data_IF_333870576315
#
_entry.id   IF_333870576315
#
_cell.length_a   1.000
_cell.length_b   1.000
_cell.length_c   1.000
_cell.angle_alpha   90.00
_cell.angle_beta   90.00
_cell.angle_gamma   90.00
#
_symmetry.space_group_name_H-M   'P 1'
#
loop_
_entity.id
_entity.type
_entity.pdbx_description
1 polymer ?
#
# COMPACT_ATOMS: atom_id res chain seq x y z
N UNK A 1 7.48 -14.81 -5.80
CA UNK A 1 5.78 -13.87 -5.18
C UNK A 1 5.15 -15.81 -5.15
N UNK A 2 5.74 -16.11 -6.02
CA UNK A 2 4.30 -17.32 -6.59
C UNK A 2 4.81 -18.80 -5.81
N UNK A 3 6.01 -18.92 -5.09
CA UNK A 3 6.46 -20.06 -4.74
C UNK A 3 5.75 -19.70 -2.85
N UNK A 4 5.47 -18.41 -2.43
CA UNK A 4 5.44 -18.11 -0.86
C UNK A 4 3.60 -17.85 -1.01
N UNK A 5 2.98 -18.18 -1.93
CA UNK A 5 1.71 -18.11 -2.07
C UNK A 5 1.25 -19.39 -2.55
N UNK A 6 2.06 -20.62 -2.87
CA UNK A 6 1.89 -21.27 -2.79
C UNK A 6 2.07 -22.82 -1.31
N UNK A 7 3.22 -22.28 -0.91
CA UNK A 7 3.52 -22.33 0.53
C UNK A 7 2.37 -21.95 1.39
N UNK A 8 1.49 -21.25 1.50
CA UNK A 8 0.27 -20.69 2.08
C UNK A 8 -0.79 -21.12 1.49
N UNK A 9 -0.80 -22.10 1.16
CA UNK A 9 -1.96 -22.89 0.43
C UNK A 9 -2.94 -22.47 -0.96
N UNK A 10 -2.53 -21.51 -1.41
CA UNK A 10 -2.92 -20.88 -2.24
C UNK A 10 -3.13 -22.35 -3.39
N UNK A 11 -4.04 -22.29 -4.64
CA UNK A 11 -3.98 -23.21 -5.65
C UNK A 11 -3.70 -21.82 -6.85
N UNK A 12 -2.35 -22.75 -8.44
CA UNK A 12 -2.84 -22.22 -9.44
C UNK A 12 -3.81 -21.04 -10.07
N UNK A 13 -4.96 -21.70 -9.61
CA UNK A 13 -6.26 -21.60 -10.20
C UNK A 13 -6.61 -20.23 -9.05
N UNK A 14 -6.25 -20.05 -8.18
CA UNK A 14 -6.07 -18.98 -7.61
C UNK A 14 -5.12 -18.13 -7.82
N UNK A 15 -4.21 -18.28 -8.38
CA UNK A 15 -2.76 -17.24 -7.96
C UNK A 15 -3.33 -16.74 -9.57
N UNK A 16 -3.97 -17.18 -10.51
CA UNK A 16 -3.84 -16.79 -11.63
C UNK A 16 -5.35 -15.70 -11.26
N UNK A 17 -6.20 -15.94 -10.30
CA UNK A 17 -7.31 -14.72 -10.13
C UNK A 17 -6.16 -13.60 -9.63
N UNK A 18 -5.46 -13.94 -8.41
CA UNK A 18 -5.32 -12.34 -7.74
C UNK A 18 -4.05 -11.96 -8.92
N UNK A 19 -3.56 -12.75 -9.70
CA UNK A 19 -2.31 -11.70 -10.57
C UNK A 19 -3.26 -11.56 -11.89
N UNK A 20 -4.02 -11.41 -11.85
CA UNK A 20 -5.25 -10.89 -13.09
C UNK A 20 -5.52 -9.38 -12.60
N UNK A 21 -5.63 -8.10 -12.91
CA UNK A 21 -6.21 -7.04 -12.30
C UNK A 21 -7.23 -6.65 -12.09
N UNK A 22 -7.93 -6.49 -11.19
CA UNK A 22 -8.90 -6.72 -11.08
C UNK A 22 -10.21 -5.29 -10.61
N UNK A 23 -10.83 -5.52 -11.23
CA UNK A 23 -12.47 -4.07 -11.62
C UNK A 23 -12.73 -3.85 -10.10
N UNK A 24 -12.76 -2.31 -9.77
CA UNK A 24 -14.17 -2.35 -8.79
C UNK A 24 -14.49 -0.99 -9.08
N UNK A 25 -16.11 -0.98 -8.48
CA UNK A 25 -17.29 -0.10 -8.64
C UNK A 25 -17.11 1.39 -8.20
N UNK A 26 -16.10 1.74 -8.55
CA UNK A 26 -16.18 3.30 -7.78
C UNK A 26 -16.81 4.14 -7.41
N UNK A 27 -17.26 4.47 -8.61
CA UNK A 27 -18.62 5.73 -8.67
C UNK A 27 -19.57 4.98 -7.75
N UNK A 28 -20.05 3.57 -7.57
CA UNK A 28 -20.87 3.14 -6.50
C UNK A 28 -20.91 3.25 -5.47
N UNK A 29 -19.14 3.45 -5.09
CA UNK A 29 -19.30 3.55 -3.33
C UNK A 29 -19.33 4.74 -3.21
N UNK A 30 -20.28 5.09 -2.84
CA UNK A 30 -21.24 6.46 -2.67
C UNK A 30 -21.07 7.43 -0.98
N UNK A 31 -21.15 5.94 -0.20
CA UNK A 31 -21.50 5.98 0.91
C UNK A 31 -20.56 5.01 1.88
N UNK A 32 -20.47 5.21 3.00
CA UNK A 32 -19.80 4.36 4.11
C UNK A 32 -20.27 2.69 4.10
N UNK A 33 -21.48 3.01 4.10
CA UNK A 33 -22.51 1.79 4.58
C UNK A 33 -22.19 0.58 3.04
N UNK A 34 -22.13 1.21 2.00
CA UNK A 34 -21.64 0.70 0.91
C UNK A 34 -20.89 -0.63 0.87
N UNK A 35 -19.51 0.03 1.79
CA UNK A 35 -18.36 -0.97 1.74
C UNK A 35 -18.76 -1.91 2.74
N UNK A 36 -20.32 -2.10 3.63
CA UNK A 36 -20.91 -3.13 3.96
C UNK A 36 -21.29 -3.99 3.70
N UNK A 37 -21.95 -3.78 1.78
CA UNK A 37 -22.74 -4.53 1.36
C UNK A 37 -22.10 -6.09 1.24
N UNK A 38 -22.56 -7.52 1.17
CA UNK A 38 -22.37 -8.48 1.02
C UNK A 38 -22.62 -8.87 -0.16
N UNK A 39 -22.54 -8.28 -1.44
CA UNK A 39 -22.75 -8.56 -2.85
C UNK A 39 -22.08 -7.69 -3.37
N UNK A 40 -21.69 -8.18 -5.09
CA UNK A 40 -21.60 -7.71 -6.00
C UNK A 40 -22.46 -6.55 -6.12
N UNK A 41 -22.58 -5.14 -6.65
CA UNK A 41 -22.90 -4.42 -7.47
C UNK A 41 -23.44 -5.05 -9.11
N UNK A 42 -24.78 -4.54 -9.87
CA UNK A 42 -24.71 -5.23 -10.95
C UNK A 42 -23.89 -4.58 -11.98
N UNK A 43 -23.71 -5.66 -12.92
CA UNK A 43 -22.81 -4.81 -13.82
C UNK A 43 -22.69 -3.59 -14.25
N UNK A 44 -24.07 -3.01 -14.50
CA UNK A 44 -24.09 -1.82 -15.07
C UNK A 44 -23.69 -0.46 -13.81
N UNK A 45 -23.34 -1.28 -12.73
CA UNK A 45 -23.13 -0.16 -11.94
C UNK A 45 -21.24 -0.05 -12.25
N UNK A 46 -20.92 -1.10 -12.52
CA UNK A 46 -19.38 -0.92 -12.52
C UNK A 46 -18.44 -0.38 -13.51
N UNK A 47 -18.99 1.00 -13.56
CA UNK A 47 -18.46 2.37 -13.99
C UNK A 47 -17.40 3.41 -13.10
N UNK A 48 -16.35 3.71 -13.98
CA UNK A 48 -15.84 4.56 -13.21
C UNK A 48 -15.72 6.09 -14.04
N UNK A 49 -15.98 7.32 -13.86
CA UNK A 49 -15.87 8.03 -14.53
C UNK A 49 -14.73 8.94 -15.25
N UNK A 50 -13.35 8.10 -14.29
CA UNK A 50 -12.33 7.96 -15.17
C UNK A 50 -11.32 7.13 -15.83
N UNK A 51 -12.33 5.85 -16.06
CA UNK A 51 -11.62 4.90 -16.73
C UNK A 51 -13.02 3.94 -17.67
N UNK A 52 -13.89 4.31 -17.57
CA UNK A 52 -15.13 4.29 -18.14
C UNK A 52 -16.02 3.13 -18.16
N UNK A 53 -16.78 2.10 -18.77
CA UNK A 53 -17.08 1.21 -18.59
C UNK A 53 -16.31 0.04 -18.57
N UNK A 54 -16.27 -1.36 -17.66
CA UNK A 54 -15.95 -2.60 -17.84
C UNK A 54 -16.40 -3.50 -18.36
N UNK A 55 -15.48 -4.67 -19.18
CA UNK A 55 -15.89 -5.51 -19.86
C UNK A 55 -16.98 -6.06 -19.22
N UNK A 56 -17.62 -7.30 -20.06
CA UNK A 56 -18.25 -8.52 -19.54
C UNK A 56 -17.59 -9.70 -18.43
N UNK A 57 -16.13 -9.58 -19.70
CA UNK A 57 -15.14 -10.33 -18.96
C UNK A 57 -14.75 -10.14 -17.88
N UNK A 58 -14.65 -8.75 -17.12
CA UNK A 58 -13.82 -8.56 -16.27
C UNK A 58 -15.07 -8.33 -15.00
N UNK A 59 -16.28 -8.04 -15.33
CA UNK A 59 -17.13 -8.09 -15.03
C UNK A 59 -17.00 -10.14 -13.66
N UNK A 60 -17.45 -11.14 -15.10
CA UNK A 60 -17.28 -12.57 -14.81
C UNK A 60 -15.77 -12.69 -13.88
N UNK A 61 -15.08 -11.76 -13.88
CA UNK A 61 -13.85 -12.16 -13.18
C UNK A 61 -14.07 -12.01 -12.10
N UNK A 62 -14.75 -10.74 -11.59
CA UNK A 62 -14.64 -9.58 -10.17
C UNK A 62 -16.01 -10.61 -9.84
N UNK A 63 -16.55 -11.71 -10.31
CA UNK A 63 -17.85 -12.43 -9.95
C UNK A 63 -17.13 -14.06 -9.11
N UNK A 64 -16.25 -14.16 -9.69
CA UNK A 64 -14.89 -15.48 -10.01
C UNK A 64 -14.34 -14.86 -8.54
N UNK A 65 -13.45 -14.15 -8.62
CA UNK A 65 -12.85 -13.70 -7.46
C UNK A 65 -13.45 -13.83 -6.03
N UNK A 66 -14.73 -12.89 -6.32
CA UNK A 66 -15.71 -12.78 -4.93
C UNK A 66 -16.19 -13.78 -4.36
N UNK A 67 -16.65 -15.22 -4.94
CA UNK A 67 -16.63 -16.36 -4.62
C UNK A 67 -15.55 -17.25 -3.82
N UNK A 68 -14.56 -16.80 -4.98
CA UNK A 68 -13.56 -18.09 -4.94
C UNK A 68 -12.60 -17.46 -3.80
N UNK A 69 -12.59 -16.11 -2.93
CA UNK A 69 -12.17 -15.90 -1.84
C UNK A 69 -13.14 -15.84 -0.96
N UNK A 70 -14.37 -15.86 -0.57
CA UNK A 70 -15.94 -15.71 0.30
C UNK A 70 -15.40 -14.30 0.15
N UNK A 71 -15.38 -13.30 -0.41
CA UNK A 71 -15.29 -12.07 -0.06
C UNK A 71 -16.81 -11.83 0.71
N UNK A 72 -16.81 -11.44 2.06
CA UNK A 72 -17.76 -10.93 2.85
C UNK A 72 -18.18 -9.73 2.66
N UNK A 73 -17.71 -8.13 2.10
CA UNK A 73 -18.04 -7.60 1.80
C UNK A 73 -17.12 -6.66 0.81
N UNK A 74 -17.74 -5.42 0.41
CA UNK A 74 -17.37 -4.32 -0.57
C UNK A 74 -15.62 -4.19 -0.19
N UNK A 75 -15.90 -3.64 0.99
CA UNK A 75 -14.23 -3.42 1.51
C UNK A 75 -12.77 -4.09 1.41
N UNK A 76 -13.59 -5.93 1.55
CA UNK A 76 -12.13 -6.67 1.69
C UNK A 76 -12.03 -6.84 -0.04
N UNK A 77 -12.50 -5.96 -0.75
CA UNK A 77 -11.52 -6.52 -2.10
C UNK A 77 -10.95 -4.66 -2.36
N UNK A 78 -10.97 -3.89 -1.22
CA UNK A 78 -10.75 -2.29 -1.58
C UNK A 78 -9.52 -2.16 -0.82
N UNK A 79 -8.40 -2.18 -1.69
CA UNK A 79 -7.06 -1.83 -0.24
C UNK A 79 -6.79 -0.31 -0.14
N UNK A 80 -7.57 0.88 -0.73
CA UNK A 80 -7.13 1.73 -0.28
C UNK A 80 -7.88 2.66 -0.48
N UNK A 81 -9.59 2.35 -0.92
CA UNK A 81 -10.62 3.36 -1.03
C UNK A 81 -11.17 3.62 0.06
N UNK A 82 -10.98 3.08 1.64
CA UNK A 82 -11.06 3.80 2.63
C UNK A 82 -9.91 4.48 3.19
N UNK A 83 -8.61 4.58 2.17
CA UNK A 83 -7.89 5.55 2.57
C UNK A 83 -7.79 6.96 1.70
N UNK A 84 -8.55 6.51 0.51
CA UNK A 84 -8.77 7.79 -0.39
C UNK A 84 -10.02 8.39 -0.40
N UNK A 85 -11.18 7.92 0.41
CA UNK A 85 -12.16 8.66 1.00
C UNK A 85 -11.94 9.16 2.64
N UNK A 86 -10.81 9.33 3.21
CA UNK A 86 -10.40 10.57 4.27
C UNK A 86 -9.49 11.70 3.68
N UNK A 87 -9.60 12.38 4.34
CA UNK A 87 -9.06 14.20 4.16
C UNK A 87 -7.74 14.20 3.71
N UNK A 88 -7.47 13.70 2.60
CA UNK A 88 -6.26 14.08 1.71
C UNK A 88 -5.42 15.44 1.94
N UNK A 89 -4.03 15.42 2.42
CA UNK A 89 -3.22 16.83 2.02
C UNK A 89 -3.62 16.85 0.50
N UNK A 90 -3.72 18.24 0.19
CA UNK A 90 -4.15 18.54 -1.36
C UNK A 90 -3.00 19.85 -1.90
N UNK A 91 -2.65 20.71 -0.76
CA UNK A 91 -1.94 22.09 -1.13
C UNK A 91 -1.33 22.84 0.02
N UNK A 92 -0.38 24.19 0.00
CA UNK A 92 -0.07 24.49 1.25
C UNK A 92 1.30 24.18 1.88
N UNK A 93 2.00 23.10 1.63
CA UNK A 93 2.96 22.84 2.37
C UNK A 93 3.82 23.90 2.57
N UNK A 94 4.31 23.52 3.83
CA UNK A 94 5.27 24.71 4.35
C UNK A 94 6.14 24.18 5.60
N UNK A 95 7.51 24.41 5.46
CA UNK A 95 8.16 24.31 6.49
C UNK A 95 7.65 25.33 8.18
N UNK A 96 6.86 24.21 8.90
CA UNK A 96 6.93 25.06 10.16
C UNK A 96 8.46 25.73 11.06
N UNK A 97 8.66 25.19 10.80
CA UNK A 97 10.14 25.66 12.02
C UNK A 97 11.26 25.16 11.09
N UNK A 98 12.74 25.72 11.26
CA UNK A 98 14.29 25.57 10.71
C UNK A 98 14.47 24.14 11.21
N UNK A 99 15.38 22.80 10.66
CA UNK A 99 15.60 21.93 11.12
C UNK A 99 16.76 22.50 12.40
N UNK A 100 17.53 23.50 12.54
CA UNK A 100 18.49 23.87 12.79
C UNK A 100 18.50 24.21 14.39
N UNK A 101 16.78 25.19 14.51
CA UNK A 101 15.94 25.56 15.64
C UNK A 101 15.77 24.03 16.52
N UNK A 102 15.08 23.27 15.64
CA UNK A 102 14.52 22.29 16.31
C UNK A 102 15.74 21.09 17.23
N UNK A 103 17.13 20.90 16.13
CA UNK A 103 18.15 20.53 16.77
C UNK A 103 18.43 20.84 18.02
N UNK A 104 18.67 22.30 18.43
CA UNK A 104 18.98 23.17 19.47
C UNK A 104 17.93 22.90 20.75
N UNK A 105 16.53 22.19 19.97
CA UNK A 105 15.62 23.11 21.19
C UNK A 105 14.61 21.80 21.30
N UNK A 106 14.92 20.76 22.44
CA UNK A 106 14.28 19.42 22.45
C UNK A 106 12.82 19.63 23.15
N UNK A 107 12.84 21.02 23.63
CA UNK A 107 11.41 21.18 24.55
C UNK A 107 10.58 21.53 23.54
N UNK A 108 10.92 22.21 22.71
CA UNK A 108 10.35 22.29 21.31
C UNK A 108 10.02 21.15 20.29
N UNK A 109 10.86 20.57 20.42
CA UNK A 109 10.25 19.40 19.47
C UNK A 109 9.26 18.27 20.07
N UNK A 110 9.52 18.52 21.83
CA UNK A 110 8.22 17.20 22.83
C UNK A 110 7.00 17.58 22.57
N UNK A 111 7.20 19.30 22.30
CA UNK A 111 6.16 20.16 22.34
C UNK A 111 4.89 20.03 20.92
N UNK A 112 6.26 20.33 19.71
CA UNK A 112 5.58 19.82 18.44
C UNK A 112 4.94 18.25 17.86
N UNK A 113 5.64 17.45 18.16
CA UNK A 113 5.25 16.12 18.62
C UNK A 113 4.08 15.72 19.52
N UNK A 114 3.77 16.49 20.06
CA UNK A 114 2.67 16.52 21.57
C UNK A 114 1.01 16.94 20.94
N UNK A 115 1.83 18.16 20.33
CA UNK A 115 0.73 18.67 18.75
C UNK A 115 0.16 17.89 17.75
N UNK A 116 1.67 17.01 17.38
CA UNK A 116 0.87 16.17 16.00
C UNK A 116 -0.06 14.88 16.58
N UNK A 117 0.08 14.49 17.48
CA UNK A 117 0.03 13.24 17.93
C UNK A 117 -2.14 14.04 18.43
N UNK A 118 -1.94 14.69 18.36
CA UNK A 118 -3.30 15.51 18.44
C UNK A 118 -4.32 15.97 17.66
N UNK A 119 -3.79 16.18 16.58
CA UNK A 119 -4.24 16.54 15.33
C UNK A 119 -5.58 15.36 15.21
N UNK A 120 -6.77 15.81 14.77
CA UNK A 120 -7.84 15.18 14.61
C UNK A 120 -7.74 14.68 12.94
N UNK A 121 -8.22 13.43 12.67
CA UNK A 121 -8.27 12.89 11.15
C UNK A 121 -8.81 13.75 10.20
N UNK A 122 -9.59 14.79 10.31
CA UNK A 122 -10.65 15.72 9.92
C UNK A 122 -10.13 17.28 10.11
N UNK A 123 -9.17 17.05 10.21
CA UNK A 123 -8.27 18.79 10.78
C UNK A 123 -8.21 19.41 9.47
N UNK A 124 -8.32 20.96 9.14
CA UNK A 124 -8.33 21.45 8.18
C UNK A 124 -6.95 21.41 7.99
N UNK A 125 -5.61 21.38 8.84
CA UNK A 125 -4.32 21.38 8.37
C UNK A 125 -3.46 20.06 9.15
N UNK A 126 -2.92 19.48 8.64
CA UNK A 126 -2.62 18.05 9.06
C UNK A 126 -1.06 18.61 8.92
N UNK A 127 0.14 17.73 9.68
CA UNK A 127 1.50 17.95 9.84
C UNK A 127 2.20 16.91 9.50
N UNK A 128 3.49 16.80 8.66
CA UNK A 128 4.11 15.77 8.32
C UNK A 128 5.50 15.95 9.83
N UNK A 129 6.35 14.69 9.96
CA UNK A 129 7.12 14.64 10.86
C UNK A 129 7.98 14.23 9.85
N UNK A 130 8.92 14.55 10.03
CA UNK A 130 10.69 13.88 9.89
C UNK A 130 11.43 13.57 11.05
N UNK A 131 11.42 12.27 11.61
CA UNK A 131 11.50 11.75 12.75
C UNK A 131 13.19 10.63 12.61
N UNK A 132 13.51 10.88 13.92
CA UNK A 132 14.58 10.03 14.08
C UNK A 132 14.45 8.67 14.96
N UNK A 133 14.47 7.11 14.06
CA UNK A 133 13.64 6.16 15.20
C UNK A 133 14.84 5.40 15.56
N UNK A 134 15.07 5.16 16.84
CA UNK A 134 15.76 4.14 17.37
C UNK A 134 14.99 2.69 17.67
N UNK A 135 15.32 1.65 17.18
CA UNK A 135 14.48 0.50 17.21
C UNK A 135 15.04 -0.91 18.04
N UNK A 136 15.42 -1.02 19.20
CA UNK A 136 15.79 -1.75 19.84
C UNK A 136 16.27 -3.24 18.86
N UNK A 137 16.98 -4.36 19.28
CA UNK A 137 17.17 -5.68 18.32
C UNK A 137 16.27 -6.35 18.76
N UNK A 138 15.73 -6.24 20.41
CA UNK A 138 14.74 -7.21 20.42
C UNK A 138 13.06 -7.00 19.97
N UNK A 139 12.80 -5.79 19.21
CA UNK A 139 11.82 -5.78 18.34
C UNK A 139 11.70 -6.24 17.03
N UNK A 140 13.19 -6.90 16.57
CA UNK A 140 13.19 -7.27 15.17
C UNK A 140 12.85 -8.75 14.80
N UNK A 141 12.46 -9.48 16.12
CA UNK A 141 11.48 -10.80 15.33
C UNK A 141 9.80 -10.72 15.87
N UNK A 142 9.52 -9.36 16.41
CA UNK A 142 8.43 -9.09 16.21
C UNK A 142 7.82 -7.97 15.37
N UNK A 143 8.47 -7.23 15.02
CA UNK A 143 8.01 -6.62 13.86
C UNK A 143 8.66 -7.19 12.15
N UNK A 144 9.54 -8.39 12.47
CA UNK A 144 9.65 -9.31 11.18
C UNK A 144 8.68 -9.01 9.63
N UNK A 145 7.36 -9.57 10.51
CA UNK A 145 6.29 -9.06 8.93
C UNK A 145 5.87 -8.51 8.49
N UNK A 146 6.10 -6.68 9.02
CA UNK A 146 5.18 -5.55 9.08
C UNK A 146 6.27 -4.79 9.68
N UNK A 147 7.76 -4.36 8.78
CA UNK A 147 8.90 -3.70 9.20
C UNK A 147 8.33 -2.29 9.48
N UNK A 148 8.09 -1.47 10.43
CA UNK A 148 7.48 -0.08 10.25
C UNK A 148 8.32 0.92 9.54
N UNK A 149 9.60 0.56 9.13
CA UNK A 149 11.05 1.88 8.43
C UNK A 149 11.50 0.95 7.14
N UNK A 150 11.18 0.17 6.23
CA UNK A 150 11.85 -0.64 5.32
C UNK A 150 12.88 0.60 4.41
N UNK A 151 13.67 0.35 4.97
CA UNK A 151 14.91 0.66 3.93
C UNK A 151 14.67 0.24 2.78
N UNK A 152 14.71 1.56 1.34
CA UNK A 152 15.26 1.15 0.30
C UNK A 152 16.59 0.51 -0.39
N UNK A 153 16.22 -0.40 -0.12
CA UNK A 153 17.80 -1.52 -0.16
C UNK A 153 18.09 -1.68 -1.69
N UNK A 154 19.14 -0.90 -2.44
CA UNK A 154 19.68 -1.39 -3.51
C UNK A 154 20.01 -3.19 -3.07
N UNK A 155 19.20 -4.08 -3.92
CA UNK A 155 20.15 -5.41 -3.72
C UNK A 155 21.61 -5.50 -4.18
N UNK A 156 22.38 -6.16 -3.95
CA UNK A 156 23.63 -6.18 -4.17
C UNK A 156 23.55 -7.65 -5.06
N UNK A 157 24.71 -7.31 -5.57
CA UNK A 157 25.38 -8.64 -6.70
C UNK A 157 25.35 -10.46 -6.02
N UNK A 158 25.82 -10.00 -4.78
CA UNK A 158 26.54 -10.83 -3.77
C UNK A 158 25.23 -11.28 -2.72
N UNK A 159 23.98 -10.92 -2.83
CA UNK A 159 22.85 -11.24 -1.70
C UNK A 159 21.83 -12.17 -2.79
N UNK A 160 22.38 -12.30 -4.29
CA UNK A 160 21.88 -13.24 -4.59
C UNK A 160 22.27 -14.29 -4.94
N UNK A 161 21.14 -15.32 -4.74
CA UNK A 161 21.68 -17.15 -4.85
C UNK A 161 22.18 -17.07 -6.29
N UNK A 162 22.86 -18.38 -6.96
CA UNK A 162 23.64 -18.53 -8.12
C UNK A 162 22.98 -18.64 -9.57
N UNK A 163 21.24 -18.88 -9.06
CA UNK A 163 19.94 -18.84 -10.08
C UNK A 163 19.86 -17.80 -10.76
N UNK A 164 19.49 -16.71 -8.99
CA UNK A 164 18.92 -15.44 -9.75
C UNK A 164 20.02 -14.77 -10.36
N UNK A 165 20.91 -14.72 -9.67
CA UNK A 165 22.52 -14.02 -10.47
C UNK A 165 22.54 -14.13 -12.03
N UNK A 166 22.49 -15.53 -12.27
CA UNK A 166 22.63 -15.92 -14.03
C UNK A 166 21.73 -15.42 -14.34
N UNK A 167 20.25 -15.21 -14.10
CA UNK A 167 19.34 -14.47 -14.70
C UNK A 167 19.65 -13.06 -14.98
N UNK A 168 19.87 -12.40 -14.04
CA UNK A 168 20.16 -11.16 -14.00
C UNK A 168 21.05 -11.39 -14.87
N UNK A 169 22.07 -11.63 -15.35
CA UNK A 169 23.34 -11.50 -15.72
C UNK A 169 22.81 -11.55 -17.41
N UNK A 170 21.91 -12.28 -17.33
CA UNK A 170 21.08 -13.00 -18.88
C UNK A 170 20.10 -11.65 -19.69
N UNK A 171 19.05 -11.14 -18.40
CA UNK A 171 18.24 -10.13 -18.67
C UNK A 171 18.55 -8.41 -18.15
N UNK A 172 19.71 -8.45 -18.02
CA UNK A 172 20.03 -7.17 -17.97
C UNK A 172 20.81 -6.52 -18.78
N UNK A 173 21.65 -7.47 -19.37
CA UNK A 173 22.58 -7.30 -20.37
C UNK A 173 23.76 -6.55 -19.34
N UNK A 174 24.38 -6.39 -18.41
CA UNK A 174 25.21 -5.80 -17.58
C UNK A 174 24.70 -4.40 -16.94
N UNK A 175 23.86 -4.34 -16.71
CA UNK A 175 22.95 -3.12 -16.66
C UNK A 175 22.67 -2.52 -15.85
N UNK A 176 22.88 -3.33 -14.38
CA UNK A 176 22.81 -3.36 -12.79
C UNK A 176 23.61 -2.27 -12.64
N UNK A 177 22.77 -0.94 -12.64
CA UNK A 177 22.90 0.40 -11.96
C UNK A 177 23.18 0.44 -10.43
N UNK A 178 24.50 0.62 -10.21
CA UNK A 178 24.89 1.02 -9.30
C UNK A 178 24.03 2.25 -8.77
N UNK A 179 22.97 2.54 -7.99
CA UNK A 179 22.56 3.67 -7.89
C UNK A 179 22.82 4.47 -6.79
N UNK A 180 22.69 5.90 -6.95
CA UNK A 180 23.50 6.74 -6.32
C UNK A 180 23.44 6.97 -4.64
N UNK A 181 25.02 7.08 -4.23
CA UNK A 181 25.05 6.95 -2.96
C UNK A 181 24.47 7.97 -2.20
#
# INVERSE_FOLDING_TARGET
MTKHFKELGYTDEQLDLVYRKGVYPYDYIDSHDRFLETELPLYHEFHSTLKGKITLDDYQHAQKVWKEFRCQNLDATNLYGHSISQYLSIRNYKWGTSRGYLLNNPAMQKKLLNMALKIKPDAKRGCYLNINSHFPLKTHDYLSDLPPAVENIAVEKDWLCPYNAKLVEQLDGGRFSATEN
#
